data_IF_728900608599
#
_entry.id   IF_728900608599
#
_cell.length_a   1.000
_cell.length_b   1.000
_cell.length_c   1.000
_cell.angle_alpha   90.00
_cell.angle_beta   90.00
_cell.angle_gamma   90.00
#
_symmetry.space_group_name_H-M   'P 1'
#
loop_
_entity.id
_entity.type
_entity.pdbx_description
1 polymer ?
#
# COMPACT_ATOMS: atom_id res chain seq x y z
N UNK A 1 6.90 -14.36 28.84
CA UNK A 1 7.20 -12.88 28.36
C UNK A 1 8.42 -13.68 27.24
N UNK A 2 9.09 -15.06 27.25
CA UNK A 2 10.27 -15.65 25.97
C UNK A 2 9.41 -15.44 24.72
N UNK A 3 8.17 -16.62 24.91
CA UNK A 3 7.11 -16.68 23.57
C UNK A 3 6.86 -15.53 22.89
N UNK A 4 6.83 -14.37 23.16
CA UNK A 4 6.27 -13.06 22.70
C UNK A 4 7.28 -12.56 21.64
N UNK A 5 8.82 -12.49 22.29
CA UNK A 5 9.80 -12.30 22.03
C UNK A 5 9.93 -13.37 20.66
N UNK A 6 9.97 -14.10 20.82
CA UNK A 6 10.12 -15.06 19.46
C UNK A 6 9.03 -14.87 18.58
N UNK A 7 8.22 -14.58 18.81
CA UNK A 7 7.45 -14.52 17.80
C UNK A 7 7.67 -13.31 16.66
N UNK A 8 8.25 -12.72 16.92
CA UNK A 8 8.36 -10.80 16.41
C UNK A 8 9.01 -11.07 14.90
N UNK A 9 10.46 -12.07 14.92
CA UNK A 9 11.30 -12.39 14.01
C UNK A 9 10.51 -13.07 13.11
N UNK A 10 9.89 -13.98 13.61
CA UNK A 10 9.17 -14.92 12.96
C UNK A 10 7.95 -14.08 12.06
N UNK A 11 7.29 -13.36 12.86
CA UNK A 11 6.21 -12.56 12.14
C UNK A 11 6.74 -11.81 10.76
N UNK A 12 8.38 -11.28 11.04
CA UNK A 12 9.07 -10.38 9.85
C UNK A 12 9.32 -12.16 8.85
N UNK A 13 9.55 -13.02 9.11
CA UNK A 13 9.99 -13.96 8.22
C UNK A 13 8.80 -13.89 7.31
N UNK A 14 7.65 -14.40 8.01
CA UNK A 14 6.55 -14.80 7.06
C UNK A 14 6.06 -13.26 6.39
N UNK A 15 6.00 -12.44 6.61
CA UNK A 15 5.40 -11.26 5.48
C UNK A 15 6.86 -11.01 5.07
N UNK A 16 7.81 -11.06 4.77
CA UNK A 16 8.86 -10.72 3.73
C UNK A 16 8.65 -11.88 2.74
N UNK A 17 8.31 -13.42 3.19
CA UNK A 17 8.44 -14.65 2.12
C UNK A 17 7.00 -14.24 1.47
N UNK A 18 6.31 -13.77 1.91
CA UNK A 18 4.87 -13.47 1.62
C UNK A 18 4.75 -12.59 0.23
N UNK A 19 5.84 -11.53 1.03
CA UNK A 19 6.12 -10.15 0.37
C UNK A 19 6.71 -10.89 -1.10
N UNK A 20 7.93 -11.20 -0.81
CA UNK A 20 8.63 -11.42 -2.05
C UNK A 20 8.22 -13.14 -3.24
N UNK A 21 7.20 -13.64 -2.32
CA UNK A 21 6.29 -14.69 -3.17
C UNK A 21 5.25 -13.95 -4.15
N UNK A 22 4.72 -12.92 -3.62
CA UNK A 22 3.67 -11.82 -4.33
C UNK A 22 4.26 -10.85 -5.59
N UNK A 23 5.35 -10.53 -5.33
CA UNK A 23 5.97 -9.36 -6.25
C UNK A 23 6.13 -9.90 -7.46
N UNK A 24 6.13 -10.83 -8.28
CA UNK A 24 6.49 -11.72 -9.13
C UNK A 24 5.31 -11.08 -9.50
N UNK A 25 3.80 -12.25 -9.22
CA UNK A 25 2.64 -11.96 -9.88
C UNK A 25 1.97 -10.91 -9.92
N UNK A 26 2.43 -9.85 -9.06
CA UNK A 26 1.91 -8.44 -8.86
C UNK A 26 2.49 -8.20 -10.03
N UNK A 27 3.90 -7.82 -10.63
CA UNK A 27 4.20 -7.52 -11.96
C UNK A 27 3.04 -8.22 -12.87
N UNK A 28 3.45 -9.69 -13.20
CA UNK A 28 2.27 -10.32 -14.52
C UNK A 28 1.31 -9.89 -14.50
N UNK A 29 0.22 -9.43 -13.55
CA UNK A 29 -1.27 -9.18 -13.19
C UNK A 29 -0.95 -7.55 -13.50
N UNK A 30 -0.08 -6.45 -13.18
CA UNK A 30 -0.25 -5.03 -13.11
C UNK A 30 0.16 -4.93 -14.81
N UNK A 31 0.64 -6.15 -15.84
CA UNK A 31 1.07 -6.08 -17.14
C UNK A 31 -0.29 -6.34 -17.59
N UNK A 32 -1.44 -6.93 -17.30
CA UNK A 32 -2.71 -7.79 -17.99
C UNK A 32 -3.81 -6.67 -17.57
N UNK A 33 -3.76 -6.34 -16.10
CA UNK A 33 -5.08 -5.77 -15.65
C UNK A 33 -4.79 -3.94 -15.70
N UNK A 34 -3.57 -3.59 -15.82
CA UNK A 34 -3.07 -2.43 -15.23
C UNK A 34 -2.84 -2.07 -14.29
N UNK A 35 -2.05 -1.10 -14.13
CA UNK A 35 -1.12 -0.89 -12.91
C UNK A 35 -2.03 0.02 -11.67
N UNK A 36 -2.75 0.15 -12.25
CA UNK A 36 -3.34 0.86 -11.23
C UNK A 36 -4.98 0.47 -10.99
N UNK A 37 -4.89 -0.92 -10.99
CA UNK A 37 -6.07 -2.18 -10.64
C UNK A 37 -5.01 -2.84 -9.65
N UNK A 38 -4.19 -3.11 -9.80
CA UNK A 38 -3.56 -3.52 -8.72
C UNK A 38 -2.74 -3.44 -7.66
N UNK A 39 -3.01 -1.87 -7.78
CA UNK A 39 -2.16 -0.79 -6.79
C UNK A 39 -3.87 -0.81 -6.02
N UNK A 40 -5.10 -0.71 -6.49
CA UNK A 40 -6.47 -0.54 -5.92
C UNK A 40 -6.30 -1.63 -5.03
N UNK A 41 -6.32 -2.61 -5.71
CA UNK A 41 -6.00 -4.50 -4.85
C UNK A 41 -5.40 -4.46 -3.73
N UNK A 42 -4.10 -4.25 -3.98
CA UNK A 42 -2.78 -4.17 -2.81
C UNK A 42 -3.22 -3.00 -2.22
N UNK A 43 -4.05 -1.94 -2.01
CA UNK A 43 -4.49 -0.66 -1.05
C UNK A 43 -5.64 -1.13 -0.23
N UNK A 44 -6.14 -2.03 -1.07
CA UNK A 44 -7.67 -2.68 -0.18
C UNK A 44 -7.03 -4.01 0.69
N UNK A 45 -5.78 -4.33 0.20
CA UNK A 45 -5.39 -5.60 1.08
C UNK A 45 -4.71 -4.88 2.52
N UNK A 46 -4.49 -4.22 2.63
CA UNK A 46 -3.85 -3.23 3.72
C UNK A 46 -4.81 -3.05 4.87
N UNK A 47 -6.08 -2.64 4.23
CA UNK A 47 -7.28 -2.04 4.98
C UNK A 47 -7.95 -3.18 5.92
N UNK A 48 -7.69 -5.11 4.85
CA UNK A 48 -8.25 -5.37 5.38
C UNK A 48 -7.13 -6.20 6.26
N UNK A 49 -5.66 -5.90 6.27
CA UNK A 49 -4.22 -6.58 7.30
C UNK A 49 -4.61 -5.97 8.54
N UNK A 50 -4.77 -4.66 8.38
CA UNK A 50 -5.01 -3.54 9.47
C UNK A 50 -6.19 -3.99 10.37
N UNK A 51 -7.53 -4.16 9.32
CA UNK A 51 -9.03 -4.59 10.90
C UNK A 51 -8.59 -5.87 11.41
N UNK A 52 -8.15 -6.68 10.00
CA UNK A 52 -7.41 -8.59 11.50
C UNK A 52 -6.77 -8.29 12.48
N UNK A 53 -5.39 -7.62 11.99
CA UNK A 53 -4.89 -7.01 13.14
C UNK A 53 -4.79 -6.47 14.39
N UNK A 54 -6.04 -5.23 14.15
CA UNK A 54 -6.84 -4.54 14.96
C UNK A 54 -7.63 -5.75 16.29
N UNK A 55 -8.04 -6.49 15.69
CA UNK A 55 -9.28 -7.32 16.67
C UNK A 55 -8.21 -9.00 16.82
N UNK A 56 -7.17 -8.56 16.41
CA UNK A 56 -6.64 -10.04 16.89
C UNK A 56 -6.69 -10.48 18.02
N UNK A 57 -6.84 -11.42 18.68
CA UNK A 57 -7.18 -12.32 19.60
C UNK A 57 -5.75 -13.52 19.63
N UNK A 58 -5.45 -13.66 19.04
CA UNK A 58 -5.01 -15.39 18.56
C UNK A 58 -3.75 -15.18 17.80
N UNK A 59 -2.58 -16.04 18.06
CA UNK A 59 -1.56 -16.40 16.96
C UNK A 59 -1.56 -16.67 15.67
N UNK A 60 -2.75 -16.98 15.54
CA UNK A 60 -2.94 -17.97 14.11
C UNK A 60 -3.95 -16.89 13.17
N UNK A 61 -4.51 -15.77 14.26
CA UNK A 61 -5.37 -14.63 13.48
C UNK A 61 -4.21 -13.75 13.10
N UNK A 62 -2.94 -13.64 14.14
CA UNK A 62 -2.05 -12.35 13.68
C UNK A 62 -1.55 -12.73 12.42
N UNK A 63 -1.29 -14.13 12.33
CA UNK A 63 -0.09 -14.64 11.38
C UNK A 63 -1.31 -14.61 9.80
N UNK A 64 -2.28 -14.32 9.64
CA UNK A 64 -3.36 -14.37 8.65
C UNK A 64 -3.05 -12.39 8.38
N UNK A 65 -3.38 -11.55 9.41
CA UNK A 65 -3.19 -10.31 9.29
C UNK A 65 -1.73 -10.20 8.15
N UNK A 66 -0.76 -10.42 9.32
CA UNK A 66 0.49 -10.59 8.67
C UNK A 66 0.92 -10.91 7.49
N UNK A 67 0.11 -11.95 6.80
CA UNK A 67 0.46 -12.61 5.57
C UNK A 67 -0.31 -11.24 4.15
N UNK A 68 -1.57 -10.84 5.06
CA UNK A 68 -2.66 -9.83 4.02
C UNK A 68 -1.49 -8.82 4.17
N UNK A 69 -0.72 -8.35 5.12
CA UNK A 69 0.31 -7.03 4.67
C UNK A 69 1.47 -7.08 4.57
N UNK A 70 2.07 -8.38 4.15
CA UNK A 70 2.93 -8.94 2.86
C UNK A 70 2.96 -9.04 1.57
N UNK A 71 1.34 -9.14 1.39
CA UNK A 71 0.44 -9.24 -0.12
C UNK A 71 0.34 -8.03 -0.66
N UNK A 72 -0.05 -7.16 0.28
CA UNK A 72 -0.37 -5.64 -0.22
C UNK A 72 1.40 -5.49 -0.48
N UNK A 73 2.31 -5.51 0.65
CA UNK A 73 3.07 -4.70 -0.08
C UNK A 73 4.13 -5.28 -1.42
N UNK A 74 3.81 -6.57 -1.47
CA UNK A 74 4.53 -7.11 -3.08
C UNK A 74 3.33 -6.66 -3.88
N UNK A 75 1.95 -6.53 -3.61
CA UNK A 75 1.21 -5.54 -4.90
C UNK A 75 1.31 -4.51 -5.13
N UNK A 76 1.95 -3.74 -4.14
CA UNK A 76 2.16 -1.81 -4.22
C UNK A 76 3.47 -1.53 -4.22
N UNK A 77 4.48 -2.27 -4.09
CA UNK A 77 5.60 -1.45 -3.45
C UNK A 77 6.45 -1.45 -5.10
N UNK A 78 6.58 -2.53 -6.02
CA UNK A 78 6.88 -2.90 -6.89
C UNK A 78 6.12 -1.85 -8.59
N UNK A 79 5.09 -1.75 -8.20
CA UNK A 79 4.11 -0.69 -9.05
C UNK A 79 4.50 0.99 -8.59
N UNK A 80 4.71 1.21 -7.27
CA UNK A 80 5.02 2.85 -7.20
C UNK A 80 5.86 3.12 -7.71
N UNK A 81 7.16 2.45 -7.70
CA UNK A 81 8.50 2.54 -8.14
C UNK A 81 8.30 2.74 -9.76
N UNK A 82 7.30 1.60 -10.36
CA UNK A 82 7.13 1.97 -12.34
C UNK A 82 6.74 2.95 -12.23
N UNK A 83 5.31 3.36 -11.53
CA UNK A 83 4.65 4.66 -12.00
C UNK A 83 5.89 6.08 -11.57
N UNK A 84 6.79 5.44 -11.10
CA UNK A 84 7.52 7.13 -10.89
C UNK A 84 8.83 6.85 -12.36
N UNK A 85 9.01 5.60 -12.53
CA UNK A 85 9.53 5.72 -13.88
C UNK A 85 9.21 5.76 -14.85
N UNK A 86 8.06 5.51 -15.37
CA UNK A 86 7.51 6.14 -16.39
C UNK A 86 6.88 7.29 -16.66
N UNK A 87 6.88 8.18 -15.12
CA UNK A 87 6.26 9.40 -15.45
C UNK A 87 6.99 10.60 -15.47
N UNK A 88 8.47 9.88 -15.07
CA UNK A 88 9.63 10.51 -15.45
C UNK A 88 10.49 11.03 -16.71
N UNK A 89 10.94 12.28 -17.19
CA UNK A 89 11.76 11.99 -18.03
C UNK A 89 13.10 11.29 -18.15
N UNK A 90 13.56 10.53 -18.96
CA UNK A 90 14.62 9.95 -18.84
C UNK A 90 15.67 10.34 -18.01
N UNK A 91 16.08 11.57 -18.57
CA UNK A 91 17.06 12.12 -18.35
C UNK A 91 16.69 12.55 -16.38
N UNK A 92 15.94 12.68 -15.92
CA UNK A 92 15.17 13.21 -14.64
C UNK A 92 14.82 11.98 -13.61
N UNK A 93 14.93 10.75 -13.98
CA UNK A 93 14.26 9.70 -13.05
C UNK A 93 15.18 9.21 -12.66
N UNK A 94 16.64 9.62 -12.22
CA UNK A 94 17.48 9.74 -10.64
C UNK A 94 16.74 10.40 -9.68
N UNK A 95 16.29 11.92 -10.45
CA UNK A 95 16.17 12.93 -9.66
C UNK A 95 14.69 12.80 -8.72
N UNK A 96 13.70 12.14 -9.68
CA UNK A 96 12.36 11.90 -9.78
C UNK A 96 12.07 10.43 -8.25
N UNK A 97 13.14 9.51 -8.65
CA UNK A 97 12.96 8.60 -7.46
C UNK A 97 13.46 9.36 -5.91
N UNK A 98 14.75 10.10 -6.27
CA UNK A 98 14.94 10.92 -5.18
C UNK A 98 14.04 11.56 -3.94
N UNK A 99 13.50 12.47 -5.12
CA UNK A 99 12.04 13.23 -3.96
C UNK A 99 11.28 12.17 -3.99
N UNK A 100 10.84 11.32 -4.44
CA UNK A 100 9.78 10.15 -4.37
C UNK A 100 10.30 9.60 -2.90
N UNK A 101 11.62 8.99 -2.96
CA UNK A 101 11.95 8.29 -1.66
C UNK A 101 12.00 9.39 -0.70
N UNK A 102 12.82 10.83 -0.46
CA UNK A 102 12.55 11.54 0.32
C UNK A 102 11.04 11.98 0.98
N UNK A 103 9.97 12.10 0.18
CA UNK A 103 8.70 12.55 0.40
C UNK A 103 8.35 10.97 1.52
N UNK A 104 8.47 9.46 0.48
CA UNK A 104 8.09 8.43 1.25
C UNK A 104 8.86 8.67 2.51
N UNK A 105 10.06 8.90 2.80
CA UNK A 105 10.72 8.61 4.11
C UNK A 105 10.12 9.47 5.09
N UNK A 106 10.00 10.62 4.82
CA UNK A 106 9.36 11.85 6.11
C UNK A 106 7.92 11.34 6.05
N UNK A 107 7.33 10.98 5.02
CA UNK A 107 5.87 10.42 5.58
C UNK A 107 5.93 9.11 6.44
N UNK A 108 6.55 8.14 6.01
CA UNK A 108 7.49 6.93 7.13
C UNK A 108 7.71 7.52 8.55
N UNK A 109 8.30 8.55 8.47
CA UNK A 109 8.71 8.91 9.77
C UNK A 109 7.55 9.69 10.60
N UNK A 110 6.75 11.01 10.01
CA UNK A 110 5.29 11.26 10.32
C UNK A 110 4.35 9.84 10.89
N UNK A 111 4.15 8.85 10.10
CA UNK A 111 3.02 8.13 10.67
C UNK A 111 4.11 6.61 11.67
N UNK A 112 5.25 6.68 11.82
CA UNK A 112 6.00 5.87 12.58
C UNK A 112 5.44 6.61 13.90
N UNK A 113 5.95 7.75 13.95
CA UNK A 113 5.53 8.80 15.56
C UNK A 113 4.20 8.55 15.75
N UNK A 114 3.40 8.73 14.62
CA UNK A 114 1.72 9.03 14.90
C UNK A 114 1.09 7.74 15.48
N UNK A 115 1.92 6.12 14.90
CA UNK A 115 1.45 5.23 15.16
C UNK A 115 2.29 5.21 16.85
N UNK A 116 3.34 5.46 17.54
CA UNK A 116 3.86 4.87 18.58
C UNK A 116 3.08 6.10 19.71
N UNK A 117 2.82 6.90 19.28
CA UNK A 117 1.85 7.63 19.94
C UNK A 117 0.49 7.17 20.15
N UNK A 118 -0.12 6.75 19.71
CA UNK A 118 -1.23 6.20 19.79
C UNK A 118 -1.28 4.21 19.80
N UNK A 119 0.11 3.68 19.95
CA UNK A 119 -0.10 2.42 20.81
C UNK A 119 0.46 2.83 22.26
N UNK A 120 0.83 3.90 22.17
CA UNK A 120 1.46 3.58 23.98
C UNK A 120 0.21 4.77 24.39
N UNK A 121 -0.77 5.54 24.34
CA UNK A 121 -2.23 6.25 24.64
C UNK A 121 -2.69 5.33 24.36
N UNK A 122 -3.40 4.69 23.47
CA UNK A 122 -4.64 4.07 22.80
C UNK A 122 -4.75 2.54 22.99
N UNK A 123 -3.15 2.08 22.41
CA UNK A 123 -3.25 0.39 22.63
C UNK A 123 -3.07 0.27 21.12
N UNK A 124 -2.95 -1.01 21.10
CA UNK A 124 -2.79 -1.77 19.61
C UNK A 124 -4.02 -1.64 18.39
N UNK A 125 -5.18 -1.87 18.70
CA UNK A 125 -6.20 -1.67 18.33
C UNK A 125 -6.69 -0.44 18.03
N UNK A 126 -6.61 0.65 18.48
CA UNK A 126 -6.39 1.67 17.56
C UNK A 126 -5.86 2.54 16.83
N UNK A 127 -4.36 1.99 17.13
CA UNK A 127 -3.08 2.05 15.64
C UNK A 127 -3.60 1.40 15.09
N UNK A 128 -3.80 -0.28 14.96
CA UNK A 128 -4.22 -0.68 13.40
C UNK A 128 -5.66 -0.09 13.20
N UNK A 129 -7.10 0.62 13.70
CA UNK A 129 -8.03 1.21 13.25
C UNK A 129 -7.66 2.53 12.38
N UNK A 130 -6.86 3.39 13.15
CA UNK A 130 -6.46 4.57 12.54
C UNK A 130 -5.25 4.24 11.30
N UNK A 131 -4.77 3.04 11.14
CA UNK A 131 -4.10 2.56 10.04
C UNK A 131 -5.73 2.41 9.12
N UNK A 132 -6.45 1.50 8.96
CA UNK A 132 -7.10 1.24 8.39
C UNK A 132 -7.78 2.88 7.80
N UNK A 133 -8.35 3.61 8.73
CA UNK A 133 -9.16 4.60 8.40
C UNK A 133 -8.39 5.59 7.52
N UNK A 134 -6.72 5.83 7.26
CA UNK A 134 -6.28 6.90 7.05
C UNK A 134 -5.94 5.59 5.34
N UNK A 135 -5.61 4.78 5.34
CA UNK A 135 -5.80 3.96 4.16
C UNK A 135 -7.14 3.98 3.09
N UNK A 136 -7.99 3.71 3.68
CA UNK A 136 -9.40 3.82 3.53
C UNK A 136 -9.64 5.07 2.62
N UNK A 137 -9.04 5.87 3.23
CA UNK A 137 -9.12 7.39 2.87
C UNK A 137 -8.27 7.79 1.93
N UNK A 138 -7.02 6.99 1.91
CA UNK A 138 -6.19 7.15 0.72
C UNK A 138 -7.19 6.44 -0.75
N UNK A 139 -7.41 5.51 -0.83
CA UNK A 139 -8.00 4.50 -1.08
C UNK A 139 -9.52 5.23 -1.89
N UNK A 140 -10.09 6.35 -1.28
CA UNK A 140 -11.16 6.63 -1.88
C UNK A 140 -10.83 7.81 -2.41
N UNK A 141 -9.96 9.03 -2.16
CA UNK A 141 -9.25 9.54 -3.13
C UNK A 141 -8.66 9.33 -4.03
N UNK A 142 -7.82 7.89 -4.45
CA UNK A 142 -7.32 7.36 -5.27
C UNK A 142 -8.46 7.21 -6.10
N UNK A 143 -9.40 6.35 -5.89
CA UNK A 143 -10.76 6.05 -7.05
C UNK A 143 -10.80 7.84 -7.39
N UNK A 144 -11.42 8.32 -6.76
CA UNK A 144 -12.04 9.86 -7.00
C UNK A 144 -11.00 10.54 -8.13
N UNK A 145 -9.90 10.41 -7.94
CA UNK A 145 -8.54 10.88 -9.29
C UNK A 145 -9.12 9.78 -10.19
N UNK A 146 -8.83 8.50 -10.08
CA UNK A 146 -8.99 7.72 -11.37
C UNK A 146 -10.67 7.80 -12.11
N UNK A 147 -11.67 8.01 -11.33
CA UNK A 147 -12.84 8.29 -11.94
C UNK A 147 -12.61 9.91 -12.75
N UNK A 148 -11.74 10.95 -12.35
CA UNK A 148 -12.22 12.43 -12.84
C UNK A 148 -11.53 12.27 -14.13
N UNK A 149 -10.47 11.50 -13.91
CA UNK A 149 -9.15 11.01 -15.19
C UNK A 149 -10.02 10.68 -16.44
N UNK A 150 -10.97 9.64 -16.27
CA UNK A 150 -11.41 8.72 -17.05
C UNK A 150 -12.86 9.66 -17.79
N UNK A 151 -13.22 10.41 -16.79
CA UNK A 151 -14.25 11.63 -17.22
C UNK A 151 -14.08 12.86 -18.45
N UNK A 152 -12.61 13.26 -17.87
CA UNK A 152 -11.73 14.20 -18.77
C UNK A 152 -11.33 13.43 -20.30
N UNK A 153 -10.80 12.24 -19.89
CA UNK A 153 -10.87 11.52 -21.46
C UNK A 153 -11.84 11.41 -22.42
N UNK A 154 -13.12 11.26 -21.56
CA UNK A 154 -13.99 11.13 -22.55
C UNK A 154 -14.09 12.05 -23.18
N UNK A 155 -14.64 13.18 -22.45
CA UNK A 155 -15.32 14.77 -23.17
C UNK A 155 -14.40 15.14 -24.35
N UNK A 156 -12.95 14.91 -23.96
CA UNK A 156 -12.14 15.19 -25.16
C UNK A 156 -12.39 14.20 -26.21
N UNK A 157 -12.29 13.33 -26.36
CA UNK A 157 -13.33 12.40 -27.36
C UNK A 157 -14.26 12.88 -28.17
N UNK A 158 -15.00 13.14 -27.40
CA UNK A 158 -16.33 14.02 -28.11
C UNK A 158 -16.03 15.09 -29.15
N UNK A 159 -15.09 15.93 -28.78
CA UNK A 159 -14.76 17.19 -29.56
C UNK A 159 -14.16 16.69 -30.73
N UNK A 160 -13.29 15.49 -31.05
CA UNK A 160 -13.22 15.37 -32.21
C UNK A 160 -13.62 14.33 -33.39
N UNK A 161 -14.75 14.03 -32.62
CA UNK A 161 -15.96 13.47 -33.58
C UNK A 161 -16.82 13.87 -34.14
N UNK A 162 -16.62 15.40 -34.59
CA UNK A 162 -17.67 16.18 -35.17
C UNK A 162 -16.96 16.97 -36.09
N UNK A 163 -15.69 16.81 -37.14
CA UNK A 163 -15.39 16.96 -37.70
C UNK A 163 -15.42 16.03 -38.92
#
# INVERSE_FOLDING_TARGET
MGLAIAIVPAVMVVMNIVYALSAYPAGVLSDRFGRQGVLIVGVSTLVFADLILAFTTSVPVLLVGVVFWGLHMGLTQGLLATLVADTAPAELRGTAFGVFNLASGIAMLIASVVAGALWDIYGPVATFLAGAALTAMALIGLLALLARFAEGNKNVGSEHGHD
#
